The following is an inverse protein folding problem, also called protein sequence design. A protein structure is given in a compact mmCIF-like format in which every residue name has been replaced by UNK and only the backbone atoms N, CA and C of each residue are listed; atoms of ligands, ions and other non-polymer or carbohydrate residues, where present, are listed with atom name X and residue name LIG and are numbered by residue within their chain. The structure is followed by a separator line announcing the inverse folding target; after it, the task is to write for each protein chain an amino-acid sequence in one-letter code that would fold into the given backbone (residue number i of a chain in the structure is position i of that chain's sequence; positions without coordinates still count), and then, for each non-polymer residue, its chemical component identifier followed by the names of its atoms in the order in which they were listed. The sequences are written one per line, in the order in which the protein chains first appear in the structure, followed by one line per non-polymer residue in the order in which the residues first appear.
data_IF_684722024065
#
_entry.id   IF_684722024065
#
_cell.length_a   1.000
_cell.length_b   1.000
_cell.length_c   1.000
_cell.angle_alpha   90.00
_cell.angle_beta   90.00
_cell.angle_gamma   90.00
#
_symmetry.space_group_name_H-M   'P 1'
#
loop_
_entity.id
_entity.type
_entity.pdbx_description
1 polymer ?
#
# COMPACT_ATOMS: atom_id res chain seq x y z
N UNK A 1 13.93 0.93 -11.56
CA UNK A 1 15.25 1.10 -10.79
C UNK A 1 15.42 2.22 -10.26
N UNK A 2 14.93 3.76 -10.92
CA UNK A 2 14.93 4.77 -10.66
C UNK A 2 13.91 5.63 -9.72
N UNK A 3 12.24 4.95 -10.16
CA UNK A 3 11.39 4.87 -9.27
C UNK A 3 11.24 5.15 -8.06
N UNK A 4 11.66 4.03 -7.51
CA UNK A 4 12.27 3.11 -6.52
C UNK A 4 13.19 4.42 -5.27
N UNK A 5 14.39 4.62 -6.10
CA UNK A 5 14.76 5.41 -5.47
C UNK A 5 14.72 7.12 -4.86
N UNK A 6 14.33 7.47 -6.12
CA UNK A 6 13.19 8.70 -6.50
C UNK A 6 12.68 8.87 -5.04
N UNK A 7 11.42 7.94 -5.19
CA UNK A 7 10.20 7.54 -4.15
C UNK A 7 10.92 7.63 -2.23
N UNK A 8 11.81 7.06 -2.46
CA UNK A 8 13.11 6.34 -1.17
C UNK A 8 13.67 8.43 -0.55
N UNK A 9 14.47 8.84 -1.69
CA UNK A 9 14.55 10.12 -1.22
C UNK A 9 13.36 11.22 -0.89
N UNK A 10 12.61 11.37 -1.55
CA UNK A 10 11.17 11.99 -0.83
C UNK A 10 11.07 11.95 0.12
N UNK A 11 10.74 10.59 0.16
CA UNK A 11 10.29 10.13 1.77
C UNK A 11 11.46 10.85 3.09
N UNK A 12 12.94 10.41 2.92
CA UNK A 12 13.85 10.30 3.72
C UNK A 12 14.00 11.75 3.69
N UNK A 13 13.63 12.69 3.29
CA UNK A 13 14.21 14.13 2.98
C UNK A 13 12.92 14.89 3.77
N UNK A 14 11.82 14.28 3.67
CA UNK A 14 10.31 14.69 4.39
C UNK A 14 10.11 13.90 5.48
N UNK A 15 10.75 13.02 6.13
CA UNK A 15 10.73 12.34 7.40
C UNK A 15 12.00 11.63 7.48
N UNK A 16 13.11 12.31 8.00
CA UNK A 16 14.76 12.10 8.22
C UNK A 16 14.33 11.32 9.11
N UNK A 17 13.31 11.09 10.63
CA UNK A 17 14.03 10.64 11.83
C UNK A 17 12.49 8.96 11.52
N UNK A 18 12.35 8.92 10.21
CA UNK A 18 11.47 8.22 9.70
C UNK A 18 9.75 8.32 9.76
N UNK A 19 8.74 7.17 9.52
CA UNK A 19 7.26 7.89 9.12
C UNK A 19 6.63 7.81 10.57
N UNK A 20 6.54 9.47 11.28
CA UNK A 20 6.03 9.48 12.09
C UNK A 20 4.64 10.10 12.11
N UNK A 21 4.14 8.97 11.49
CA UNK A 21 2.61 9.22 10.70
C UNK A 21 1.91 9.01 12.51
N UNK A 22 1.94 9.85 13.22
CA UNK A 22 1.34 9.56 14.72
C UNK A 22 -0.55 9.96 14.97
N UNK A 23 -0.87 9.58 13.68
CA UNK A 23 -2.52 9.93 13.35
C UNK A 23 -3.23 9.73 14.61
N UNK A 24 -3.91 10.48 15.35
CA UNK A 24 -4.67 10.30 16.21
C UNK A 24 -6.30 10.57 16.15
N UNK A 25 -6.64 11.10 14.97
CA UNK A 25 -8.03 11.70 14.92
C UNK A 25 -8.23 12.36 13.76
N UNK A 26 -9.87 12.65 13.29
CA UNK A 26 -9.72 13.83 12.34
C UNK A 26 -10.30 14.87 12.70
N UNK A 27 -9.78 16.18 12.62
CA UNK A 27 -10.40 17.06 13.06
C UNK A 27 -11.18 17.66 12.49
N UNK A 28 -12.09 18.49 13.36
CA UNK A 28 -13.55 19.16 12.47
C UNK A 28 -13.43 20.83 12.54
N UNK A 29 -13.95 21.58 12.20
CA UNK A 29 -13.76 22.86 12.25
C UNK A 29 -14.08 23.64 13.45
N UNK A 30 -14.84 22.90 14.44
CA UNK A 30 -15.03 23.28 15.73
C UNK A 30 -14.20 22.64 16.99
N UNK A 31 -12.98 22.70 16.30
CA UNK A 31 -11.72 22.02 17.47
C UNK A 31 -12.10 20.61 18.12
N UNK A 32 -12.84 19.68 17.31
CA UNK A 32 -13.27 18.39 17.75
C UNK A 32 -11.98 17.67 16.80
N UNK A 33 -11.34 16.61 18.09
CA UNK A 33 -11.26 15.35 17.23
C UNK A 33 -11.99 14.32 16.78
N UNK A 34 -11.96 13.29 16.25
CA UNK A 34 -12.74 11.84 16.14
C UNK A 34 -11.28 11.19 15.83
N UNK A 35 -11.77 10.28 17.29
CA UNK A 35 -10.24 9.52 17.07
C UNK A 35 -10.41 8.19 16.35
N UNK A 36 -9.39 7.47 15.86
CA UNK A 36 -9.50 6.52 14.73
C UNK A 36 -9.33 4.79 15.39
N UNK A 37 -9.71 4.16 14.93
CA UNK A 37 -9.81 2.41 15.51
C UNK A 37 -9.00 1.98 15.01
N UNK A 38 -8.28 0.91 15.28
CA UNK A 38 -7.40 0.16 14.40
C UNK A 38 -8.04 -1.11 13.59
N UNK A 39 -9.08 -0.65 13.63
CA UNK A 39 -9.94 -1.16 11.77
C UNK A 39 -9.37 -1.04 10.69
N UNK A 40 -8.23 -2.67 10.01
CA UNK A 40 -7.92 -2.50 8.74
C UNK A 40 -8.29 -1.58 7.89
N UNK A 41 -10.04 -1.59 7.34
CA UNK A 41 -10.07 -0.55 5.94
C UNK A 41 -9.85 0.46 6.20
N UNK A 42 -10.47 1.40 7.53
CA UNK A 42 -9.92 2.20 8.23
C UNK A 42 -8.42 2.84 7.80
N UNK A 43 -7.73 2.15 8.40
CA UNK A 43 -6.31 2.41 8.14
C UNK A 43 -5.51 2.06 6.36
N UNK A 44 -6.26 1.56 5.83
CA UNK A 44 -5.84 1.32 4.64
C UNK A 44 -6.38 2.43 3.56
N UNK A 45 -6.96 3.29 3.80
CA UNK A 45 -7.50 4.52 3.28
C UNK A 45 -6.27 5.81 3.88
N UNK A 46 -6.53 5.56 5.11
CA UNK A 46 -5.21 6.95 5.82
C UNK A 46 -4.25 6.38 5.06
N UNK A 47 -3.56 5.37 5.29
CA UNK A 47 -1.90 4.77 4.87
C UNK A 47 -2.09 5.65 3.04
N UNK A 48 -3.29 5.34 2.18
CA UNK A 48 -3.36 5.67 0.77
C UNK A 48 -3.23 7.62 1.39
N UNK A 49 -3.93 8.15 1.87
CA UNK A 49 -3.75 9.74 2.33
C UNK A 49 -2.64 10.33 2.37
N UNK A 50 -1.85 9.53 3.39
CA UNK A 50 -0.37 10.04 3.70
C UNK A 50 0.62 10.01 2.78
N UNK A 51 0.59 9.10 2.05
CA UNK A 51 1.32 8.46 0.75
C UNK A 51 0.96 9.79 -0.23
N UNK A 52 0.24 10.55 -0.13
CA UNK A 52 -0.61 11.04 -1.79
C UNK A 52 0.50 12.18 -1.51
N UNK A 53 0.95 13.12 -0.36
CA UNK A 53 1.77 14.49 -0.52
C UNK A 53 2.66 14.20 -1.07
N UNK A 54 3.49 13.15 -0.68
CA UNK A 54 5.09 12.82 -0.91
C UNK A 54 5.03 12.10 -2.36
N UNK A 55 3.88 11.27 -2.94
CA UNK A 55 3.40 11.05 -3.95
C UNK A 55 3.70 12.25 -4.82
N UNK A 56 2.55 14.09 -4.68
CA UNK A 56 2.87 14.97 -5.22
C UNK A 56 4.12 15.61 -5.40
N UNK A 57 4.84 15.39 -4.09
CA UNK A 57 6.17 16.19 -4.42
C UNK A 57 7.41 15.50 -5.16
N UNK A 58 7.30 13.87 -5.35
CA UNK A 58 7.70 13.06 -6.49
C UNK A 58 7.52 13.78 -7.59
N UNK A 59 6.51 13.83 -7.77
CA UNK A 59 5.99 14.17 -9.05
C UNK A 59 6.15 15.72 -9.95
N UNK A 60 6.07 16.94 -9.02
CA UNK A 60 6.67 18.18 -8.81
C UNK A 60 8.30 17.90 -9.52
N UNK A 61 8.93 17.10 -8.37
CA UNK A 61 10.40 17.21 -8.14
C UNK A 61 11.17 16.90 -10.00
N UNK A 62 10.39 15.63 -10.16
CA UNK A 62 11.00 14.72 -10.87
C UNK A 62 10.32 14.91 -12.26
N UNK A 63 9.48 16.02 -12.30
CA UNK A 63 8.88 16.09 -13.42
C UNK A 63 7.71 14.85 -14.45
N UNK A 64 6.87 14.48 -13.38
CA UNK A 64 6.00 13.14 -13.48
C UNK A 64 4.26 14.02 -13.69
N UNK A 65 3.78 13.52 -14.71
CA UNK A 65 2.41 13.73 -14.61
C UNK A 65 1.88 13.06 -13.70
N UNK A 66 0.35 13.42 -12.64
CA UNK A 66 0.20 12.51 -11.64
C UNK A 66 -1.24 12.33 -12.18
N UNK A 67 -2.06 11.13 -12.34
CA UNK A 67 -3.26 10.77 -12.04
C UNK A 67 -3.60 10.38 -10.63
N UNK A 68 -4.77 10.69 -10.32
CA UNK A 68 -5.31 9.64 -8.88
C UNK A 68 -5.91 8.52 -9.53
N UNK A 69 -6.16 7.53 -8.37
CA UNK A 69 -7.28 6.43 -8.74
C UNK A 69 -8.60 7.27 -8.62
N UNK A 70 -9.33 5.88 -9.20
CA UNK A 70 -11.27 6.65 -8.92
C UNK A 70 -11.67 5.42 -8.12
N UNK A 71 -12.71 5.30 -7.55
CA UNK A 71 -13.43 4.28 -6.82
C UNK A 71 -13.56 2.99 -7.84
N UNK A 72 -12.82 1.58 -7.29
CA UNK A 72 -13.16 0.16 -7.77
C UNK A 72 -11.58 0.18 -9.06
N UNK A 73 -11.36 0.88 -9.60
CA UNK A 73 -9.73 1.25 -10.34
C UNK A 73 -8.59 1.11 -10.01
N UNK A 74 -7.96 0.27 -10.13
CA UNK A 74 -6.31 0.19 -9.91
C UNK A 74 -5.74 1.21 -10.85
N UNK A 75 -4.49 1.89 -10.41
CA UNK A 75 -3.99 1.63 -9.01
C UNK A 75 -4.33 2.92 -8.52
N UNK A 76 -4.00 3.09 -7.27
CA UNK A 76 -3.86 4.37 -6.53
C UNK A 76 -3.63 5.38 -7.01
N UNK A 77 -2.14 5.49 -7.39
CA UNK A 77 -1.67 6.32 -8.62
C UNK A 77 -1.24 6.11 -9.31
N UNK A 78 -1.24 6.74 -10.36
CA UNK A 78 -0.43 6.66 -11.43
C UNK A 78 0.05 7.70 -12.34
N UNK A 79 1.61 7.68 -12.67
CA UNK A 79 2.34 8.60 -12.83
C UNK A 79 2.91 8.68 -14.22
N UNK A 80 3.45 9.20 -14.50
CA UNK A 80 4.38 9.48 -15.74
C UNK A 80 4.63 10.62 -16.61
N UNK A 81 5.90 10.49 -17.73
CA UNK A 81 6.62 11.29 -18.25
C UNK A 81 6.04 11.20 -19.96
N UNK A 82 6.08 9.91 -20.47
CA UNK A 82 5.61 9.26 -21.55
C UNK A 82 3.89 8.58 -21.24
N UNK A 83 2.94 8.92 -22.31
CA UNK A 83 1.64 8.58 -21.74
C UNK A 83 1.91 6.89 -22.09
N UNK A 84 2.51 6.77 -22.87
CA UNK A 84 2.79 5.05 -23.32
C UNK A 84 3.53 4.36 -22.39
N UNK A 85 4.11 5.06 -21.26
CA UNK A 85 4.79 4.24 -20.26
C UNK A 85 4.59 4.63 -18.88
N UNK A 86 3.27 4.26 -18.74
CA UNK A 86 2.72 4.77 -17.33
C UNK A 86 3.15 3.77 -16.40
N UNK A 87 3.67 4.40 -15.06
CA UNK A 87 3.76 3.84 -13.67
C UNK A 87 2.84 3.94 -13.12
N UNK A 88 2.44 2.41 -12.76
CA UNK A 88 1.51 2.44 -11.92
C UNK A 88 2.09 2.25 -10.11
N UNK A 89 1.66 2.87 -8.99
CA UNK A 89 1.69 2.99 -7.44
C UNK A 89 0.26 2.98 -6.99
N UNK A 90 0.63 1.27 -6.04
CA UNK A 90 -0.49 0.80 -5.11
C UNK A 90 0.03 1.02 -4.14
N UNK A 91 -0.73 1.20 -2.91
CA UNK A 91 -0.87 1.28 -1.55
C UNK A 91 -1.15 0.11 -0.93
N UNK A 92 -0.55 -0.64 -0.17
CA UNK A 92 -1.12 -1.79 0.71
C UNK A 92 -0.44 -1.87 1.66
N UNK A 93 -1.49 -2.19 2.89
CA UNK A 93 -1.20 -2.43 4.13
C UNK A 93 -1.78 -3.89 4.35
N UNK A 94 -0.93 -3.79 5.95
CA UNK A 94 -1.15 -5.18 6.54
C UNK A 94 -0.91 -4.77 7.95
N UNK A 95 -1.09 -5.80 8.96
CA UNK A 95 -0.81 -5.89 10.27
C UNK A 95 0.19 -6.71 11.07
N UNK A 96 0.80 -6.86 12.05
CA UNK A 96 1.46 -7.98 12.53
C UNK A 96 0.70 -8.44 13.65
N UNK A 97 0.27 -9.73 13.36
CA UNK A 97 0.16 -10.56 14.49
C UNK A 97 0.76 -11.74 14.91
N UNK A 98 0.79 -12.15 16.37
CA UNK A 98 1.28 -12.83 17.19
C UNK A 98 1.05 -14.27 17.79
N UNK A 99 1.67 -14.96 17.60
CA UNK A 99 1.05 -16.25 18.19
C UNK A 99 0.83 -16.17 19.55
N UNK A 100 0.79 -17.28 20.11
CA UNK A 100 0.20 -17.63 21.74
C UNK A 100 1.39 -17.47 22.71
N UNK A 101 2.42 -18.03 21.89
CA UNK A 101 3.92 -17.63 22.83
C UNK A 101 4.96 -16.51 21.67
N UNK A 102 3.97 -15.83 21.41
CA UNK A 102 4.54 -14.42 21.30
C UNK A 102 5.92 -14.07 20.35
N UNK A 103 5.60 -14.84 19.40
CA UNK A 103 6.07 -15.12 18.17
C UNK A 103 5.73 -14.27 16.79
N UNK A 104 5.91 -13.82 16.26
CA UNK A 104 5.51 -13.16 14.68
C UNK A 104 4.79 -13.92 13.82
N UNK A 105 3.72 -13.89 13.56
CA UNK A 105 3.44 -14.62 12.56
C UNK A 105 3.47 -13.95 11.47
N UNK A 106 3.81 -14.99 10.30
CA UNK A 106 3.86 -14.79 8.61
C UNK A 106 2.62 -13.66 7.97
N UNK A 107 2.81 -12.66 7.90
CA UNK A 107 2.07 -11.57 7.18
C UNK A 107 2.09 -11.41 5.77
N UNK A 108 1.22 -11.30 4.90
CA UNK A 108 1.28 -11.28 3.40
C UNK A 108 0.02 -9.77 2.67
N UNK A 109 -0.23 -9.74 1.73
CA UNK A 109 -1.05 -8.81 1.19
C UNK A 109 -1.61 -8.97 -0.52
N UNK A 110 -2.57 -9.02 0.00
CA UNK A 110 -3.68 -8.49 -1.39
C UNK A 110 -3.36 -7.85 -2.14
N UNK A 111 -2.78 -8.72 -3.68
CA UNK A 111 -2.52 -7.45 -4.88
C UNK A 111 -3.28 -6.90 -5.81
N UNK A 112 -4.47 -7.00 -5.05
CA UNK A 112 -5.81 -6.78 -6.55
C UNK A 112 -5.70 -8.01 -7.28
N UNK A 113 -6.74 -7.81 -7.91
CA UNK A 113 -7.35 -9.23 -8.65
C UNK A 113 -6.94 -9.69 -10.00
N UNK A 114 -6.72 -11.22 -9.86
CA UNK A 114 -6.23 -11.57 -11.19
C UNK A 114 -7.18 -12.02 -11.95
N UNK A 115 -8.40 -11.63 -11.83
CA UNK A 115 -9.78 -11.73 -12.95
C UNK A 115 -10.10 -10.60 -13.64
N UNK A 116 -9.05 -9.28 -13.71
CA UNK A 116 -9.61 -7.57 -13.86
C UNK A 116 -8.35 -7.88 -14.98
N UNK A 117 -7.75 -6.45 -15.12
CA UNK A 117 -7.08 -6.00 -15.77
C UNK A 117 -5.60 -7.03 -16.48
N UNK A 118 -5.02 -8.14 -15.96
CA UNK A 118 -4.60 -9.21 -16.46
C UNK A 118 -5.05 -10.43 -17.36
N UNK A 119 -6.54 -10.34 -17.27
CA UNK A 119 -7.43 -10.85 -18.23
C UNK A 119 -8.07 -9.97 -18.82
N UNK A 120 -8.72 -8.99 -18.98
CA UNK A 120 -8.94 -7.84 -20.02
C UNK A 120 -8.05 -6.49 -19.20
N UNK A 121 -7.57 -5.95 -20.47
CA UNK A 121 -6.75 -4.97 -20.24
C UNK A 121 -7.33 -3.61 -19.97
N UNK A 122 -8.74 -3.43 -20.17
CA UNK A 122 -9.25 -2.21 -19.74
C UNK A 122 -10.48 -2.51 -18.47
N UNK A 123 -10.67 -3.76 -17.56
CA UNK A 123 -11.25 -4.32 -16.84
C UNK A 123 -10.81 -3.49 -15.51
N UNK A 124 -11.35 -2.60 -14.87
CA UNK A 124 -10.96 -2.67 -13.34
C UNK A 124 -9.47 -1.96 -13.24
N UNK A 125 -9.36 -1.04 -14.24
CA UNK A 125 -8.05 -0.33 -14.18
C UNK A 125 -8.36 0.80 -14.82
N UNK A 126 -7.13 2.15 -14.61
CA UNK A 126 -7.23 3.35 -15.03
C UNK A 126 -6.95 3.82 -16.15
N UNK A 127 -6.45 2.68 -16.72
CA UNK A 127 -5.74 3.23 -18.56
C UNK A 127 -5.67 1.58 -18.82
N UNK A 128 -5.60 1.64 -19.79
CA UNK A 128 -5.53 -0.12 -20.50
C UNK A 128 -3.96 -0.49 -19.85
N UNK A 129 -4.20 -1.86 -19.56
CA UNK A 129 -3.31 -2.68 -18.79
C UNK A 129 -1.60 -2.63 -19.47
N UNK A 130 -1.33 -2.43 -20.78
CA UNK A 130 -0.75 -2.45 -21.74
C UNK A 130 0.16 -1.32 -21.78
N UNK A 131 -0.55 0.01 -21.26
CA UNK A 131 0.23 1.48 -21.24
C UNK A 131 1.04 1.52 -19.90
N UNK A 132 0.93 0.48 -18.86
CA UNK A 132 1.53 0.75 -17.69
C UNK A 132 3.12 -0.14 -17.97
N UNK A 133 3.96 0.49 -18.21
CA UNK A 133 5.41 -0.34 -18.15
C UNK A 133 5.81 -1.02 -16.74
N UNK A 134 5.16 -0.48 -15.49
CA UNK A 134 5.88 -0.84 -14.24
C UNK A 134 4.80 -0.67 -12.94
N UNK A 135 4.47 -2.27 -12.19
CA UNK A 135 3.59 -1.73 -10.90
C UNK A 135 3.71 -2.02 -10.03
N UNK A 136 4.46 -0.53 -9.22
CA UNK A 136 4.85 -0.59 -7.80
C UNK A 136 3.96 -1.13 -7.14
N UNK A 137 4.20 -1.85 -6.08
CA UNK A 137 3.53 -1.86 -4.33
C UNK A 137 4.63 -0.75 -3.03
N UNK A 138 3.82 -0.10 -2.77
CA UNK A 138 4.39 0.51 -1.56
C UNK A 138 3.26 -0.07 -0.23
N UNK A 139 4.30 -1.07 0.29
CA UNK A 139 3.74 -1.60 1.45
C UNK A 139 3.76 -1.32 2.57
N UNK A 140 3.07 -1.24 3.61
CA UNK A 140 3.20 -0.50 4.96
C UNK A 140 2.63 -1.56 5.91
N UNK A 141 3.68 -2.34 7.27
CA UNK A 141 3.10 -2.92 7.82
C UNK A 141 3.09 -2.76 9.16
N UNK A 142 2.20 -2.30 9.80
CA UNK A 142 2.35 -2.12 10.99
C UNK A 142 1.80 -3.10 11.91
N UNK A 143 1.94 -2.35 13.40
CA UNK A 143 1.18 -2.71 15.02
C UNK A 143 0.36 -2.29 15.54
N UNK A 144 -1.58 -2.52 15.54
CA UNK A 144 -2.67 -2.78 15.79
C UNK A 144 -2.32 -1.90 17.13
N UNK A 145 -3.07 -0.94 17.60
CA UNK A 145 -3.16 -0.35 19.03
C UNK A 145 -4.66 -0.96 19.61
N UNK A 146 -4.43 -1.88 20.79
CA UNK A 146 -5.60 -1.95 21.14
C UNK A 146 -6.57 -1.60 21.84
N UNK A 147 -5.58 -0.62 22.25
CA UNK A 147 -6.71 0.13 23.15
C UNK A 147 -7.18 1.37 22.28
N UNK A 148 -7.25 1.51 20.92
CA UNK A 148 -8.00 2.38 20.00
C UNK A 148 -9.17 1.88 19.50
N UNK A 149 -10.23 1.12 20.20
CA UNK A 149 -10.83 -0.42 19.36
C UNK A 149 -12.29 0.30 19.41
N UNK A 150 -12.71 1.75 19.95
CA UNK A 150 -13.59 2.05 20.06
C UNK A 150 -13.34 4.21 19.47
N UNK A 151 -14.74 4.77 18.70
CA UNK A 151 -14.57 5.93 18.40
C UNK A 151 -14.89 6.65 19.02
N UNK A 152 -14.20 8.04 19.48
CA UNK A 152 -14.92 8.72 20.59
C UNK A 152 -14.85 10.38 20.33
N UNK A 153 -15.71 11.04 20.73
CA UNK A 153 -15.63 12.62 20.20
C UNK A 153 -14.37 13.50 21.32
N UNK A 154 -13.59 13.74 21.00
CA UNK A 154 -12.94 14.39 21.83
C UNK A 154 -11.96 16.40 21.92
N UNK A 155 -11.94 17.33 22.51
CA UNK A 155 -11.84 18.55 22.19
C UNK A 155 -10.54 18.37 21.62
N UNK A 156 -9.86 19.30 20.80
CA UNK A 156 -8.35 19.45 19.64
C UNK A 156 -7.43 19.38 20.63
N UNK A 157 -8.14 20.43 22.14
CA UNK A 157 -6.44 20.30 23.01
C UNK A 157 -6.16 19.42 23.81
N UNK A 158 -7.24 18.15 23.66
CA UNK A 158 -6.41 16.78 24.16
C UNK A 158 -5.77 16.08 23.08
N UNK A 159 -5.46 16.45 21.82
CA UNK A 159 -5.10 15.50 20.89
C UNK A 159 -3.80 15.27 21.06
N UNK A 160 -2.77 16.05 21.67
CA UNK A 160 -1.21 15.39 22.20
C UNK A 160 -1.61 13.92 22.74
N UNK A 161 -2.57 13.92 23.41
CA UNK A 161 -2.64 12.76 24.62
C UNK A 161 -3.15 11.57 23.91
N UNK A 162 -3.94 11.69 23.04
CA UNK A 162 -4.61 10.93 22.41
C UNK A 162 -3.46 9.62 21.69
N UNK A 163 -4.26 7.98 21.70
CA UNK A 163 -3.56 6.94 21.24
C UNK A 163 -3.16 7.44 19.88
N UNK A 164 -2.45 6.97 18.96
CA UNK A 164 -2.49 6.32 17.53
C UNK A 164 -3.37 5.02 17.58
N UNK A 165 -3.86 4.61 16.68
CA UNK A 165 -4.24 3.57 16.32
C UNK A 165 -3.57 2.41 16.03
N UNK A 166 -2.53 2.71 15.17
CA UNK A 166 -1.47 1.76 14.94
C UNK A 166 -0.11 2.55 15.32
N UNK A 167 0.93 1.59 15.55
CA UNK A 167 2.52 1.79 15.71
C UNK A 167 3.68 1.21 15.04
N UNK A 168 5.01 1.37 14.99
CA UNK A 168 5.72 0.44 14.92
C UNK A 168 5.77 0.45 13.43
N UNK A 169 5.42 1.51 12.51
CA UNK A 169 5.70 1.54 10.64
C UNK A 169 6.50 1.16 10.44
N UNK A 170 6.78 0.00 9.30
CA UNK A 170 7.58 -0.43 8.23
C UNK A 170 6.87 -0.08 7.14
N UNK A 171 7.90 0.02 6.26
CA UNK A 171 7.36 0.10 4.28
C UNK A 171 8.48 -0.54 3.83
N UNK A 172 8.02 -0.66 2.85
CA UNK A 172 8.87 -1.38 1.63
C UNK A 172 7.95 -0.93 0.13
N UNK A 173 9.36 -0.36 -0.90
CA UNK A 173 8.62 0.01 -2.17
C UNK A 173 9.21 -1.20 -3.08
N UNK A 174 8.52 -2.19 -4.03
CA UNK A 174 8.59 -3.29 -4.54
C UNK A 174 7.81 -3.46 -5.82
N UNK A 175 8.58 -3.77 -7.05
CA UNK A 175 7.44 -4.01 -8.41
C UNK A 175 6.73 -5.48 -7.51
N UNK A 176 5.13 -5.36 -8.23
CA UNK A 176 4.43 -6.24 -7.86
C UNK A 176 5.22 -7.69 -8.10
N UNK A 177 5.24 -7.57 -8.90
CA UNK A 177 5.70 -9.56 -9.79
C UNK A 177 6.45 -9.89 -8.48
N UNK A 178 7.72 -9.02 -8.20
CA UNK A 178 8.93 -9.48 -7.12
C UNK A 178 8.23 -9.69 -6.23
N UNK A 179 6.95 -9.42 -5.47
CA UNK A 179 6.44 -9.76 -4.04
C UNK A 179 5.30 -10.52 -4.49
N UNK A 180 4.72 -11.15 -5.34
CA UNK A 180 3.43 -12.35 -5.52
C UNK A 180 3.67 -13.27 -5.37
N UNK A 181 2.69 -13.66 -4.56
CA UNK A 181 3.08 -15.52 -4.51
C UNK A 181 2.21 -16.33 -5.34
N UNK A 182 2.02 -17.33 -5.45
CA UNK A 182 1.61 -18.73 -6.52
C UNK A 182 0.31 -18.81 -5.76
N UNK A 183 -0.21 -18.54 -4.20
CA UNK A 183 -1.48 -19.05 -3.89
C UNK A 183 -2.51 -17.36 -3.67
N UNK A 184 -3.76 -17.89 -3.62
CA UNK A 184 -4.68 -16.32 -3.90
C UNK A 184 -4.59 -15.45 -2.24
N UNK A 185 -4.59 -14.59 -2.10
CA UNK A 185 -4.60 -13.51 -1.66
C UNK A 185 -6.08 -13.79 -0.26
N UNK A 186 -7.24 -14.00 -0.84
CA UNK A 186 -8.36 -13.90 -0.18
C UNK A 186 -9.73 -15.71 -0.76
N UNK A 187 -10.03 -15.78 -0.25
CA UNK A 187 -11.16 -17.19 -0.38
C UNK A 187 -12.24 -16.91 -1.01
N UNK A 188 -12.67 -15.54 -0.66
CA UNK A 188 -14.26 -15.39 -1.88
C UNK A 188 -13.63 -14.57 -2.75
N UNK A 189 -12.45 -13.69 -2.45
CA UNK A 189 -12.75 -12.38 -3.65
C UNK A 189 -11.26 -13.20 -4.44
N UNK A 190 -11.05 -12.75 -5.86
CA UNK A 190 -10.61 -13.24 -6.46
C UNK A 190 -8.79 -12.59 -6.83
N UNK A 191 -8.43 -12.67 -5.76
CA UNK A 191 -6.71 -11.70 -5.56
C UNK A 191 -5.46 -12.63 -5.29
N UNK A 192 -4.91 -11.87 -6.07
CA UNK A 192 -3.40 -12.16 -6.09
C UNK A 192 -2.88 -12.20 -4.29
N UNK A 193 -2.66 -12.96 -4.12
CA UNK A 193 -1.81 -13.33 -3.05
C UNK A 193 0.00 -12.89 -3.03
N UNK A 194 0.82 -12.07 -2.33
CA UNK A 194 1.91 -11.94 -2.16
C UNK A 194 2.79 -13.18 -1.29
N UNK A 195 3.80 -13.21 -1.32
CA UNK A 195 4.76 -13.97 -0.89
C UNK A 195 4.32 -13.88 0.56
N UNK A 196 4.13 -14.90 1.78
CA UNK A 196 4.42 -14.84 3.46
C UNK A 196 5.42 -15.03 3.72
N UNK A 197 5.44 -14.21 4.50
CA UNK A 197 7.18 -14.00 5.68
C UNK A 197 6.78 -13.02 7.12
N UNK A 198 7.18 -13.28 7.69
CA UNK A 198 7.55 -12.63 9.26
C UNK A 198 8.72 -12.12 8.83
N UNK A 199 9.63 -11.46 8.23
CA UNK A 199 10.57 -10.91 7.43
C UNK A 199 10.28 -9.72 6.80
N UNK A 200 10.24 -8.39 7.00
CA UNK A 200 10.22 -7.45 6.10
C UNK A 200 11.08 -6.93 4.87
N UNK A 201 12.50 -7.87 4.82
CA UNK A 201 13.28 -7.87 4.30
C UNK A 201 13.33 -8.75 2.94
N UNK A 202 12.23 -9.88 3.12
CA UNK A 202 11.98 -10.68 1.80
C UNK A 202 11.43 -10.28 0.84
N UNK A 203 10.42 -9.04 1.49
CA UNK A 203 9.81 -7.85 0.58
C UNK A 203 10.42 -6.56 0.38
N UNK A 204 11.30 -6.61 0.49
CA UNK A 204 12.30 -5.48 -0.03
C UNK A 204 13.32 -6.15 -1.05
N UNK A 205 14.00 -7.00 -0.82
CA UNK A 205 14.60 -7.86 -1.83
C UNK A 205 14.02 -8.45 -2.41
N UNK A 206 12.64 -8.65 -2.72
CA UNK A 206 11.40 -9.48 -3.77
C UNK A 206 11.72 -10.54 -3.98
N UNK A 207 11.66 -11.52 -3.10
CA UNK A 207 11.97 -13.20 -2.65
C UNK A 207 10.63 -14.09 -3.43
N UNK A 208 10.10 -13.05 -4.83
CA UNK A 208 8.84 -14.21 -5.35
C UNK A 208 9.45 -15.25 -5.74
N UNK A 209 8.59 -16.18 -6.22
CA UNK A 209 9.27 -17.61 -6.82
C UNK A 209 9.12 -17.10 -8.11
N UNK A 210 8.66 -16.12 -8.49
CA UNK A 210 8.67 -15.62 -10.17
C UNK A 210 9.81 -14.67 -10.80
N UNK A 211 10.76 -15.40 -12.20
CA UNK A 211 11.52 -15.02 -12.51
C UNK A 211 11.32 -14.23 -13.40
N UNK A 212 10.33 -13.53 -14.02
CA UNK A 212 9.95 -12.27 -14.72
C UNK A 212 8.73 -11.94 -14.27
N UNK A 213 8.19 -10.42 -14.85
CA UNK A 213 6.78 -9.94 -14.95
C UNK A 213 6.01 -10.99 -15.90
N UNK A 214 6.62 -11.34 -17.07
CA UNK A 214 5.95 -12.37 -17.83
C UNK A 214 5.73 -13.39 -17.16
N UNK A 215 6.37 -14.35 -16.44
CA UNK A 215 5.90 -15.18 -15.84
C UNK A 215 4.70 -15.02 -14.90
N UNK A 216 4.88 -13.97 -13.64
CA UNK A 216 3.87 -13.82 -13.09
C UNK A 216 2.60 -13.86 -13.97
N UNK A 217 2.72 -12.75 -14.85
CA UNK A 217 1.25 -12.41 -15.53
C UNK A 217 0.99 -13.53 -16.25
N UNK A 218 1.19 -14.81 -16.88
CA UNK A 218 1.18 -15.70 -17.61
C UNK A 218 0.67 -16.46 -16.27
N UNK A 219 1.29 -16.83 -15.17
CA UNK A 219 0.63 -17.34 -14.25
C UNK A 219 -0.68 -17.29 -13.54
N UNK A 220 -1.30 -15.82 -13.47
CA UNK A 220 -2.36 -15.23 -12.81
C UNK A 220 -3.25 -15.35 -13.50
N UNK A 221 -3.02 -14.86 -15.13
CA UNK A 221 -4.22 -14.85 -16.25
C UNK A 221 -4.08 -16.32 -16.23
N UNK A 222 -4.07 -17.67 -16.73
CA UNK A 222 -4.39 -18.46 -15.94
C UNK A 222 -4.92 -19.43 -14.98
N UNK A 223 -4.42 -18.85 -14.14
CA UNK A 223 -5.10 -19.48 -12.62
C UNK A 223 -6.27 -19.61 -12.70
N UNK A 224 -6.93 -20.98 -12.20
CA UNK A 224 -8.14 -21.01 -12.20
C UNK A 224 -8.95 -21.04 -13.28
N UNK A 225 -8.46 -21.34 -14.71
CA UNK A 225 -9.20 -21.39 -15.90
C UNK A 225 -9.41 -22.76 -15.74
#
# INVERSE_FOLDING_TARGET
MEIKKELIRIINDTYPEGLEWELVGIVTKNQKVYTLSYDSKILSGIFEILCEPLIQKLCAEFDYQLVKGVQNQYPEFTIYKNPQRKIAIDVKTTYRQWSKNGELKSYGFTLGSYRSYLRNPDKGIRFPYNEYEQHWIWGFIYTRNLNCKNISIKPLIESYNLEAPYKDIEYFIQEKWKIAGRTPGSGNTTNIGSIKSNNINDFIEGKSPFTSQSDFEDYWKHYGK
#
